data_IF_402331392056
#
_entry.id   IF_402331392056
#
_cell.length_a   1.000
_cell.length_b   1.000
_cell.length_c   1.000
_cell.angle_alpha   90.00
_cell.angle_beta   90.00
_cell.angle_gamma   90.00
#
_symmetry.space_group_name_H-M   'P 1'
#
loop_
_entity.id
_entity.type
_entity.pdbx_description
1 polymer ?
#
# COMPACT_ATOMS: atom_id res chain seq x y z
N UNK A 1 53.67 16.89 -6.88
CA UNK A 1 53.80 15.12 -6.41
C UNK A 1 52.22 14.50 -7.04
N UNK A 2 52.21 13.74 -8.29
CA UNK A 2 50.88 13.51 -8.77
C UNK A 2 50.30 12.38 -8.13
N UNK A 3 49.61 12.05 -6.91
CA UNK A 3 48.51 11.38 -6.24
C UNK A 3 47.86 10.10 -7.75
N UNK A 4 48.47 8.97 -7.43
CA UNK A 4 48.16 8.10 -8.41
C UNK A 4 46.86 7.32 -7.72
N UNK A 5 45.67 7.42 -7.92
CA UNK A 5 44.63 6.74 -7.37
C UNK A 5 44.71 5.57 -7.94
N UNK A 6 44.68 4.60 -6.91
CA UNK A 6 44.96 2.91 -7.37
C UNK A 6 43.55 2.91 -7.64
N UNK A 7 43.66 1.76 -9.06
CA UNK A 7 43.10 1.04 -10.42
C UNK A 7 41.37 0.42 -8.90
N UNK A 8 42.62 0.14 -8.18
CA UNK A 8 40.73 -0.68 -6.89
C UNK A 8 40.05 -0.12 -6.30
N UNK A 9 40.45 1.51 -6.18
CA UNK A 9 39.29 2.42 -6.12
C UNK A 9 38.14 3.00 -7.13
N UNK A 10 38.83 3.08 -8.47
CA UNK A 10 37.62 3.19 -9.03
C UNK A 10 36.68 2.53 -9.21
N UNK A 11 36.63 0.87 -9.42
CA UNK A 11 36.04 -0.55 -9.15
C UNK A 11 34.87 -0.18 -8.34
N UNK A 12 34.99 -0.29 -7.06
CA UNK A 12 34.54 -0.22 -6.22
C UNK A 12 33.48 0.84 -6.39
N UNK A 13 33.94 2.34 -6.80
CA UNK A 13 32.73 3.39 -7.19
C UNK A 13 31.82 2.96 -8.21
N UNK A 14 32.59 2.22 -9.14
CA UNK A 14 31.09 2.03 -10.04
C UNK A 14 30.53 1.01 -10.12
N UNK A 15 30.78 -0.04 -9.01
CA UNK A 15 29.62 -1.05 -8.56
C UNK A 15 28.75 -0.49 -7.63
N UNK A 16 29.11 0.30 -6.65
CA UNK A 16 28.05 0.74 -6.13
C UNK A 16 26.72 1.93 -6.75
N UNK A 17 27.44 2.76 -7.95
CA UNK A 17 26.75 3.40 -8.48
C UNK A 17 25.48 3.18 -9.36
N UNK A 18 25.92 1.53 -9.78
CA UNK A 18 25.27 0.97 -10.79
C UNK A 18 23.93 0.34 -9.80
N UNK A 19 23.98 -0.32 -8.44
CA UNK A 19 23.89 -1.41 -7.47
C UNK A 19 22.07 0.20 -7.40
N UNK A 20 22.49 1.33 -6.64
CA UNK A 20 21.47 1.91 -6.77
C UNK A 20 20.62 2.90 -7.85
N UNK A 21 21.15 2.80 -8.99
CA UNK A 21 20.17 3.06 -10.32
C UNK A 21 19.43 1.75 -10.12
N UNK A 22 19.79 0.64 -10.22
CA UNK A 22 19.16 -0.59 -10.26
C UNK A 22 17.93 -0.76 -9.33
N UNK A 23 18.45 -0.05 -8.31
CA UNK A 23 17.31 -0.39 -6.84
C UNK A 23 15.97 1.02 -7.04
N UNK A 24 16.21 2.31 -7.53
CA UNK A 24 15.92 3.02 -8.24
C UNK A 24 14.61 2.58 -9.41
N UNK A 25 14.76 2.18 -10.24
CA UNK A 25 14.34 1.77 -11.64
C UNK A 25 12.97 0.92 -10.91
N UNK A 26 13.36 -0.47 -10.26
CA UNK A 26 12.64 -1.27 -9.78
C UNK A 26 11.48 -0.45 -8.46
N UNK A 27 11.57 0.38 -7.86
CA UNK A 27 10.78 0.80 -6.85
C UNK A 27 9.73 1.89 -8.07
N UNK A 28 10.53 2.72 -8.93
CA UNK A 28 9.54 3.35 -10.05
C UNK A 28 8.77 2.61 -10.85
N UNK A 29 8.97 1.44 -11.06
CA UNK A 29 8.13 0.65 -11.93
C UNK A 29 7.14 -0.08 -11.08
N UNK A 30 7.49 -0.66 -9.79
CA UNK A 30 6.42 -0.67 -8.65
C UNK A 30 5.52 0.60 -8.55
N UNK A 31 5.59 1.75 -8.12
CA UNK A 31 5.39 2.65 -8.58
C UNK A 31 4.28 2.96 -9.62
N UNK A 32 4.61 2.63 -10.88
CA UNK A 32 3.84 2.81 -11.86
C UNK A 32 2.77 1.90 -12.09
N UNK A 33 3.24 0.34 -10.97
CA UNK A 33 1.81 -0.84 -11.45
C UNK A 33 0.87 -0.39 -10.17
N UNK A 34 1.19 0.57 -9.61
CA UNK A 34 -0.06 0.91 -8.14
C UNK A 34 -0.72 2.15 -9.44
N UNK A 35 -0.10 2.91 -10.35
CA UNK A 35 -0.90 3.87 -11.09
C UNK A 35 -1.49 2.92 -12.49
N UNK A 36 -1.34 1.49 -12.10
CA UNK A 36 -1.75 0.85 -13.55
C UNK A 36 -1.08 0.39 -14.91
N UNK A 37 0.30 1.40 -15.15
CA UNK A 37 1.20 1.32 -16.02
C UNK A 37 2.15 -0.36 -15.59
N UNK A 38 1.57 -1.04 -16.49
CA UNK A 38 2.60 -2.25 -16.49
C UNK A 38 3.95 -2.59 -17.50
N UNK A 39 3.68 -1.71 -18.31
CA UNK A 39 5.40 -2.22 -19.20
C UNK A 39 6.54 -1.57 -18.63
N UNK A 40 6.65 -0.79 -17.91
CA UNK A 40 8.15 -0.64 -17.17
C UNK A 40 8.47 -1.85 -16.54
N UNK A 41 7.48 -2.33 -15.68
CA UNK A 41 7.44 -3.53 -14.78
C UNK A 41 7.90 -4.84 -15.96
N UNK A 42 7.35 -5.44 -16.49
CA UNK A 42 7.26 -6.07 -17.75
C UNK A 42 9.07 -5.92 -17.90
N UNK A 43 9.12 -4.87 -18.68
CA UNK A 43 10.38 -4.62 -19.38
C UNK A 43 11.67 -5.01 -18.31
N UNK A 44 11.24 -4.70 -16.85
CA UNK A 44 12.27 -4.96 -16.38
C UNK A 44 12.37 -6.28 -15.76
N UNK A 45 11.38 -6.72 -15.43
CA UNK A 45 10.95 -8.80 -15.04
C UNK A 45 11.67 -9.27 -16.03
N UNK A 46 11.67 -8.83 -17.64
CA UNK A 46 12.57 -10.26 -18.41
C UNK A 46 14.25 -9.94 -18.59
N UNK A 47 14.17 -8.84 -17.72
CA UNK A 47 15.89 -8.98 -17.73
C UNK A 47 16.34 -10.03 -17.16
N UNK A 48 17.60 -10.53 -17.93
CA UNK A 48 18.08 -11.45 -17.38
C UNK A 48 18.99 -11.57 -16.02
N UNK A 49 19.31 -10.36 -15.56
CA UNK A 49 19.57 -9.56 -14.38
C UNK A 49 18.57 -9.96 -13.16
N UNK A 50 17.49 -9.58 -13.57
CA UNK A 50 16.20 -9.70 -12.63
C UNK A 50 16.78 -10.83 -11.61
N UNK A 51 16.59 -12.32 -11.87
CA UNK A 51 16.96 -13.44 -11.22
C UNK A 51 17.57 -13.23 -9.93
N UNK A 52 18.60 -12.18 -9.64
CA UNK A 52 19.35 -11.73 -9.17
C UNK A 52 18.88 -11.28 -7.53
N UNK A 53 18.22 -9.93 -8.63
CA UNK A 53 17.74 -9.35 -7.47
C UNK A 53 16.29 -9.42 -6.66
N UNK A 54 16.74 -9.15 -5.33
CA UNK A 54 15.77 -9.67 -4.54
C UNK A 54 14.01 -8.69 -5.08
N UNK A 55 14.83 -7.58 -5.32
CA UNK A 55 13.73 -6.17 -5.53
C UNK A 55 12.78 -6.54 -6.67
N UNK A 56 14.00 -6.93 -8.01
CA UNK A 56 13.23 -7.39 -9.32
C UNK A 56 12.10 -8.78 -8.98
N UNK A 57 12.78 -9.65 -8.08
CA UNK A 57 11.48 -11.06 -7.58
C UNK A 57 10.66 -10.12 -6.77
N UNK A 58 10.51 -9.31 -5.99
CA UNK A 58 9.31 -8.59 -5.38
C UNK A 58 8.47 -7.99 -6.39
N UNK A 59 8.98 -7.21 -7.56
CA UNK A 59 8.28 -6.50 -8.96
C UNK A 59 7.80 -7.93 -9.67
N UNK A 60 8.55 -8.70 -9.91
CA UNK A 60 7.61 -10.02 -10.73
C UNK A 60 6.76 -10.62 -10.01
N UNK A 61 6.17 -10.93 -8.35
CA UNK A 61 5.61 -11.49 -7.88
C UNK A 61 4.44 -10.34 -7.98
N UNK A 62 4.59 -8.66 -7.49
CA UNK A 62 3.20 -7.57 -7.86
C UNK A 62 2.73 -7.54 -9.45
N UNK A 63 3.90 -7.53 -10.24
CA UNK A 63 3.12 -7.29 -11.41
C UNK A 63 2.72 -8.87 -12.12
N UNK A 64 2.40 -10.21 -11.58
CA UNK A 64 1.86 -11.01 -12.07
C UNK A 64 0.30 -11.28 -10.88
N UNK A 65 0.33 -10.50 -9.72
CA UNK A 65 -0.82 -10.35 -8.86
C UNK A 65 -1.33 -9.47 -9.54
N UNK A 66 -0.92 -8.56 -9.90
CA UNK A 66 -1.69 -6.84 -10.56
C UNK A 66 -2.34 -7.23 -12.10
N UNK A 67 -1.82 -7.77 -12.76
CA UNK A 67 -2.11 -8.20 -14.07
C UNK A 67 -3.29 -9.77 -13.82
N UNK A 68 -3.59 -10.04 -12.97
CA UNK A 68 -4.68 -11.04 -12.44
C UNK A 68 -4.07 -12.48 -13.05
N UNK A 69 -2.57 -12.85 -13.50
CA UNK A 69 -1.82 -14.03 -13.61
C UNK A 69 -1.84 -14.65 -12.25
N UNK A 70 -2.73 -14.66 -11.37
CA UNK A 70 -2.49 -15.23 -10.01
C UNK A 70 -2.07 -16.75 -9.80
N UNK A 71 -1.94 -17.74 -10.99
CA UNK A 71 -1.25 -19.15 -11.16
C UNK A 71 0.56 -18.66 -11.17
N UNK A 72 0.88 -17.82 -11.73
CA UNK A 72 2.25 -17.58 -12.20
C UNK A 72 2.91 -16.64 -10.77
N UNK A 73 1.93 -15.45 -10.70
CA UNK A 73 2.07 -14.85 -9.35
C UNK A 73 2.36 -15.78 -7.77
N UNK A 74 1.63 -16.94 -7.79
CA UNK A 74 1.66 -18.13 -6.69
C UNK A 74 2.92 -18.60 -6.67
N UNK A 75 3.44 -18.76 -7.91
CA UNK A 75 4.39 -19.62 -8.16
C UNK A 75 5.81 -18.93 -7.75
N UNK A 76 5.79 -17.61 -8.55
CA UNK A 76 6.81 -16.54 -7.99
C UNK A 76 7.24 -16.45 -6.73
N UNK A 77 5.80 -15.97 -5.71
CA UNK A 77 5.60 -16.05 -4.28
C UNK A 77 6.52 -17.14 -3.72
N UNK A 78 6.07 -18.18 -4.43
CA UNK A 78 6.43 -19.47 -3.24
C UNK A 78 7.96 -19.45 -3.45
N UNK A 79 8.71 -19.01 -4.80
CA UNK A 79 9.83 -19.15 -4.90
C UNK A 79 11.09 -18.17 -4.49
N UNK A 80 10.11 -16.68 -4.05
CA UNK A 80 10.62 -15.76 -3.55
C UNK A 80 10.93 -15.97 -1.87
N UNK A 81 9.90 -16.91 -1.29
CA UNK A 81 9.81 -17.18 0.10
C UNK A 81 11.03 -17.72 0.47
N UNK A 82 11.21 -19.45 -0.68
CA UNK A 82 12.29 -20.33 -0.11
C UNK A 82 13.56 -19.18 -0.37
N UNK A 83 13.64 -18.56 -1.49
CA UNK A 83 15.15 -17.98 -1.91
C UNK A 83 15.08 -17.01 -0.63
N UNK A 84 14.56 -15.92 -0.07
CA UNK A 84 14.72 -15.15 0.86
C UNK A 84 14.41 -15.68 2.79
N UNK A 85 14.46 -16.76 2.96
CA UNK A 85 13.92 -17.37 3.79
C UNK A 85 13.98 -17.08 4.93
N UNK A 86 15.34 -16.60 4.88
CA UNK A 86 15.42 -16.03 6.53
C UNK A 86 15.75 -14.69 6.74
N UNK A 87 15.05 -13.99 5.43
CA UNK A 87 14.75 -12.19 5.89
C UNK A 87 13.04 -12.02 6.03
N UNK A 88 12.79 -11.50 7.42
CA UNK A 88 11.59 -11.36 8.45
C UNK A 88 11.12 -10.20 6.64
N UNK A 89 11.44 -9.28 6.21
CA UNK A 89 11.06 -8.40 5.35
C UNK A 89 10.81 -9.39 4.09
N UNK A 90 10.88 -10.56 3.50
CA UNK A 90 10.58 -11.54 2.71
C UNK A 90 8.90 -11.76 3.35
N UNK A 91 9.10 -12.64 4.41
CA UNK A 91 7.50 -12.95 5.30
C UNK A 91 7.08 -11.81 5.09
N UNK A 92 7.27 -10.37 5.89
CA UNK A 92 6.29 -9.53 5.67
C UNK A 92 5.28 -9.20 4.28
N UNK A 93 6.86 -8.55 3.26
CA UNK A 93 5.84 -9.17 2.31
C UNK A 93 5.32 -10.24 1.21
N UNK A 94 5.38 -11.18 1.62
CA UNK A 94 4.71 -12.31 0.99
C UNK A 94 3.32 -12.40 1.80
N UNK A 95 3.05 -12.52 3.21
CA UNK A 95 2.03 -12.10 4.25
C UNK A 95 0.75 -10.87 3.04
N UNK A 96 1.33 -9.94 2.56
CA UNK A 96 0.13 -9.23 1.98
C UNK A 96 -0.02 -9.59 0.43
N UNK A 97 1.11 -9.98 0.07
CA UNK A 97 1.12 -10.70 -1.47
C UNK A 97 0.06 -11.55 -1.40
N UNK A 98 0.23 -12.92 -0.51
CA UNK A 98 -0.76 -13.61 -0.13
C UNK A 98 -2.31 -13.26 -0.06
N UNK A 99 -2.44 -12.51 0.84
CA UNK A 99 -4.15 -11.77 1.28
C UNK A 99 -4.02 -10.95 -0.12
N UNK A 100 -2.84 -10.43 -0.84
CA UNK A 100 -4.17 -9.61 -2.23
C UNK A 100 -4.22 -10.96 -3.61
N UNK A 101 -3.39 -12.26 -3.48
CA UNK A 101 -3.92 -13.39 -4.16
C UNK A 101 -5.68 -13.79 -3.89
N UNK A 102 -5.30 -13.81 -1.88
CA UNK A 102 -6.32 -14.82 -1.38
C UNK A 102 -8.01 -13.95 -2.12
N UNK A 103 -7.66 -12.72 -2.46
CA UNK A 103 -8.83 -11.52 -2.70
C UNK A 103 -9.25 -11.97 -4.56
N UNK A 104 -8.39 -12.47 -4.89
CA UNK A 104 -7.90 -12.67 -6.77
C UNK A 104 -9.15 -13.80 -7.09
N UNK A 105 -8.84 -15.14 -5.85
CA UNK A 105 -9.25 -16.39 -6.02
C UNK A 105 -10.74 -16.72 -5.64
N UNK A 106 -11.35 -18.17 -6.24
CA UNK A 106 -12.50 -17.91 -5.83
C UNK A 106 -12.36 -18.25 -4.24
N UNK A 107 -13.89 -18.36 -3.47
CA UNK A 107 -14.07 -18.68 -2.37
C UNK A 107 -13.60 -20.38 -1.60
N UNK A 108 -13.17 -21.15 -2.66
CA UNK A 108 -13.09 -22.65 -2.06
C UNK A 108 -11.38 -22.48 -1.75
N UNK A 109 -10.79 -21.66 -2.62
CA UNK A 109 -9.24 -21.66 -2.66
C UNK A 109 -8.72 -20.40 -1.48
N UNK A 110 -9.81 -19.50 -1.52
CA UNK A 110 -9.41 -18.05 -0.86
C UNK A 110 -8.84 -18.37 1.05
N UNK A 111 -9.15 -19.26 2.03
CA UNK A 111 -9.18 -20.09 3.20
C UNK A 111 -7.73 -20.22 3.02
N UNK A 112 -7.14 -21.00 1.93
CA UNK A 112 -5.88 -21.85 1.76
C UNK A 112 -4.67 -20.31 1.95
N UNK A 113 -5.54 -19.44 0.77
CA UNK A 113 -4.22 -17.91 0.87
C UNK A 113 -3.82 -16.91 1.97
N UNK A 114 -5.10 -16.86 2.90
CA UNK A 114 -5.06 -15.94 3.94
C UNK A 114 -4.42 -16.97 5.09
N UNK A 115 -4.83 -18.29 5.01
CA UNK A 115 -3.84 -19.62 6.05
C UNK A 115 -2.32 -19.00 5.97
N UNK A 116 -2.03 -19.01 3.96
CA UNK A 116 -0.66 -19.07 4.07
C UNK A 116 -0.15 -17.31 4.50
N UNK A 117 -0.97 -16.32 4.37
CA UNK A 117 -0.17 -15.10 4.86
C UNK A 117 -0.68 -15.03 6.50
N UNK A 118 -1.51 -15.83 7.10
CA UNK A 118 -0.74 -15.29 9.00
C UNK A 118 0.10 -16.51 9.14
N UNK A 119 0.96 -17.54 8.31
CA UNK A 119 2.13 -18.23 8.27
C UNK A 119 3.07 -17.24 8.21
N UNK A 120 3.57 -16.23 6.82
CA UNK A 120 4.03 -15.58 6.59
C UNK A 120 4.59 -14.64 7.71
N UNK A 121 2.99 -13.90 8.17
CA UNK A 121 3.18 -13.24 9.25
C UNK A 121 3.91 -13.50 10.79
N UNK A 122 3.65 -14.58 11.11
CA UNK A 122 4.26 -15.68 11.68
C UNK A 122 6.08 -15.56 11.57
N UNK A 123 6.19 -16.33 10.57
CA UNK A 123 7.50 -15.92 9.98
C UNK A 123 8.25 -14.85 10.04
N UNK A 124 7.53 -13.81 9.62
CA UNK A 124 8.08 -11.67 9.75
C UNK A 124 8.74 -11.80 11.27
N UNK A 125 7.77 -11.84 12.18
CA UNK A 125 8.01 -11.74 13.56
C UNK A 125 9.20 -12.99 14.15
N UNK A 126 9.46 -14.22 13.60
CA UNK A 126 10.00 -14.90 14.43
C UNK A 126 11.61 -14.70 13.38
N UNK A 127 11.95 -14.36 12.24
CA UNK A 127 13.11 -13.57 11.95
C UNK A 127 13.63 -12.91 12.19
N UNK A 128 12.75 -11.63 13.02
CA UNK A 128 13.44 -10.54 13.39
C UNK A 128 12.44 -9.82 14.01
N UNK A 129 13.22 -10.75 15.79
CA UNK A 129 12.42 -10.28 16.64
C UNK A 129 13.04 -8.76 17.49
N UNK A 130 13.83 -8.08 16.68
CA UNK A 130 13.96 -6.82 17.05
C UNK A 130 13.59 -5.48 16.33
N UNK A 131 12.83 -6.31 15.54
CA UNK A 131 11.97 -4.84 14.80
C UNK A 131 10.70 -5.00 15.07
N UNK A 132 9.64 -3.80 15.69
CA UNK A 132 8.82 -4.02 16.64
C UNK A 132 7.38 -3.94 15.56
N UNK A 133 7.91 -3.77 14.46
CA UNK A 133 7.03 -3.47 13.38
C UNK A 133 6.45 -5.23 12.85
N UNK A 134 7.50 -6.03 12.89
CA UNK A 134 7.38 -7.32 12.30
C UNK A 134 6.47 -8.31 13.77
N UNK A 135 7.28 -7.90 15.00
CA UNK A 135 6.44 -8.24 16.03
C UNK A 135 5.00 -7.75 16.09
N UNK A 136 4.49 -7.08 15.96
CA UNK A 136 2.91 -6.43 15.75
C UNK A 136 2.37 -7.37 14.38
N UNK A 137 3.03 -7.93 13.27
CA UNK A 137 2.45 -8.65 12.39
C UNK A 137 2.18 -9.57 12.37
N UNK A 138 3.21 -10.69 13.53
CA UNK A 138 2.95 -11.49 14.53
C UNK A 138 1.63 -11.58 15.23
N UNK A 139 1.64 -10.52 16.79
CA UNK A 139 0.63 -10.54 17.40
C UNK A 139 -0.81 -10.26 16.33
N UNK A 140 -1.10 -9.90 15.42
CA UNK A 140 -2.08 -9.78 14.11
C UNK A 140 -2.48 -11.21 14.13
N UNK A 141 -1.28 -11.77 13.87
CA UNK A 141 -1.81 -13.34 12.94
C UNK A 141 -2.04 -14.43 14.27
N UNK A 142 -1.35 -13.98 15.80
CA UNK A 142 -2.39 -15.08 16.90
C UNK A 142 -3.80 -14.34 16.91
N UNK A 143 -4.46 -13.31 16.87
CA UNK A 143 -5.48 -12.86 17.16
C UNK A 143 -6.16 -13.23 15.67
N UNK A 144 -6.02 -13.37 14.67
CA UNK A 144 -6.91 -14.17 13.60
C UNK A 144 -6.75 -15.30 13.48
N UNK A 145 -5.76 -16.28 14.12
CA UNK A 145 -6.25 -17.27 14.33
C UNK A 145 -7.37 -17.70 15.66
N UNK A 146 -7.39 -17.00 16.80
CA UNK A 146 -7.72 -16.80 17.56
C UNK A 146 -7.37 -17.07 18.93
N UNK A 147 -5.89 -17.26 18.97
CA UNK A 147 -4.88 -17.27 20.02
C UNK A 147 -4.90 -15.87 20.81
N UNK A 148 -5.93 -15.39 21.46
CA UNK A 148 -6.25 -14.27 22.23
C UNK A 148 -4.95 -13.85 23.38
N UNK A 149 -4.49 -15.12 23.91
CA UNK A 149 -3.69 -15.60 25.32
C UNK A 149 -2.03 -15.23 24.29
N UNK A 150 -1.91 -15.54 23.31
CA UNK A 150 -0.13 -15.31 22.66
C UNK A 150 -0.50 -14.04 22.25
N UNK A 151 -1.48 -13.37 21.44
CA UNK A 151 -1.36 -12.23 21.20
C UNK A 151 -1.59 -11.32 22.33
N UNK A 152 -1.93 -11.45 23.32
CA UNK A 152 -2.27 -10.47 24.26
C UNK A 152 -0.81 -10.20 25.26
N UNK A 153 0.05 -11.82 24.93
CA UNK A 153 1.42 -11.96 25.72
C UNK A 153 2.65 -10.76 24.63
N UNK A 154 2.31 -11.19 23.53
CA UNK A 154 3.10 -10.55 22.58
C UNK A 154 2.80 -9.27 22.76
N UNK A 155 1.89 -8.72 22.67
CA UNK A 155 1.22 -7.19 22.69
C UNK A 155 1.98 -6.72 23.68
N UNK A 156 1.92 -7.06 24.99
CA UNK A 156 2.26 -6.35 26.36
C UNK A 156 3.83 -6.41 25.92
N UNK A 157 4.35 -7.49 25.41
CA UNK A 157 6.19 -7.45 24.89
C UNK A 157 6.69 -5.78 24.05
N UNK A 158 5.80 -5.65 22.88
CA UNK A 158 5.84 -4.68 22.11
C UNK A 158 5.30 -3.79 23.07
N UNK A 159 4.86 -3.26 23.25
CA UNK A 159 4.24 -1.90 24.14
C UNK A 159 5.40 -1.76 25.23
N UNK A 160 6.28 -2.54 26.07
CA UNK A 160 7.55 -2.27 26.65
C UNK A 160 8.75 -2.21 25.75
N UNK A 161 8.54 -2.46 24.51
CA UNK A 161 9.47 -1.80 23.97
C UNK A 161 9.27 -1.01 22.99
N UNK A 162 8.68 -0.93 22.37
CA UNK A 162 8.13 0.33 21.59
C UNK A 162 6.70 1.08 21.89
N UNK A 163 6.43 2.17 21.80
CA UNK A 163 5.38 3.03 22.42
C UNK A 163 4.43 3.12 21.08
N UNK A 164 4.80 3.48 19.74
CA UNK A 164 4.51 3.80 18.14
C UNK A 164 3.66 2.37 18.19
N UNK A 165 4.57 1.43 18.09
CA UNK A 165 4.09 -0.17 17.39
C UNK A 165 3.19 -0.84 18.75
N UNK A 166 3.80 -0.61 19.67
CA UNK A 166 2.59 -1.36 21.12
C UNK A 166 1.43 -0.56 21.06
N UNK A 167 0.67 0.75 20.82
CA UNK A 167 -0.30 1.17 20.61
C UNK A 167 -1.18 0.53 19.26
N UNK A 168 -0.56 0.53 17.88
CA UNK A 168 -1.33 -0.21 17.03
C UNK A 168 -1.15 -1.74 17.15
N UNK A 169 -0.41 -2.90 18.28
CA UNK A 169 -0.62 -3.98 18.78
C UNK A 169 -1.69 -3.98 19.44
N UNK A 170 -1.88 -3.01 20.26
CA UNK A 170 -3.40 -2.52 21.37
C UNK A 170 -4.29 -2.38 20.48
N UNK A 171 -4.66 -1.78 19.43
CA UNK A 171 -5.25 -1.13 18.63
C UNK A 171 -6.00 -2.48 18.02
N UNK A 172 -5.15 -3.91 17.41
CA UNK A 172 -5.31 -4.71 16.79
C UNK A 172 -5.83 -5.42 17.94
N UNK A 173 -5.31 -5.80 19.23
CA UNK A 173 -5.90 -6.69 20.15
C UNK A 173 -7.48 -5.88 20.50
N UNK A 174 -7.83 -5.10 20.86
CA UNK A 174 -9.06 -4.08 21.53
C UNK A 174 -10.02 -4.67 20.52
N UNK A 175 -9.67 -4.68 18.40
CA UNK A 175 -10.48 -5.39 17.85
C UNK A 175 -11.16 -6.50 17.70
N UNK A 176 -9.74 -7.54 17.95
CA UNK A 176 -9.71 -8.88 18.20
C UNK A 176 -10.48 -9.50 19.01
N UNK A 177 -10.61 -8.71 20.75
CA UNK A 177 -11.16 -8.86 21.81
C UNK A 177 -12.81 -8.07 21.99
N UNK A 178 -13.24 -7.82 20.71
CA UNK A 178 -14.40 -6.52 20.88
C UNK A 178 -14.43 -5.92 22.20
N UNK A 179 -13.22 -5.49 22.39
CA UNK A 179 -12.79 -4.20 24.03
C UNK A 179 -12.98 -2.84 23.51
N UNK A 180 -13.77 -2.81 22.59
CA UNK A 180 -13.77 -0.86 21.85
C UNK A 180 -13.84 0.23 22.55
N UNK A 181 -14.24 -0.03 23.90
CA UNK A 181 -13.57 1.27 25.27
C UNK A 181 -12.32 1.41 25.39
N UNK A 182 -11.83 0.29 25.76
CA UNK A 182 -9.96 0.42 25.50
C UNK A 182 -9.49 0.87 23.77
N UNK A 183 -10.22 -0.18 22.55
CA UNK A 183 -9.77 0.55 21.70
C UNK A 183 -9.81 1.79 21.24
N UNK A 184 -11.04 2.84 21.99
CA UNK A 184 -11.11 4.07 22.02
C UNK A 184 -9.92 4.92 22.43
N UNK A 185 -9.90 4.57 23.92
CA UNK A 185 -8.77 5.19 24.48
C UNK A 185 -7.50 4.98 23.58
N UNK A 186 -6.66 3.80 23.49
CA UNK A 186 -5.82 3.46 22.87
C UNK A 186 -5.92 4.40 21.93
N UNK A 187 -6.57 4.99 20.70
CA UNK A 187 -6.80 5.18 19.74
C UNK A 187 -6.99 6.91 19.90
N UNK A 188 -7.16 7.34 21.37
CA UNK A 188 -6.91 8.84 21.09
C UNK A 188 -5.95 9.15 21.76
N UNK A 189 -5.00 8.48 22.37
CA UNK A 189 -3.97 8.75 22.91
C UNK A 189 -2.70 8.41 21.75
N UNK A 190 -2.94 7.48 21.08
CA UNK A 190 -2.16 7.25 19.75
C UNK A 190 -1.65 8.42 19.31
N UNK A 191 -3.30 8.80 18.46
CA UNK A 191 -3.03 10.43 18.00
C UNK A 191 -2.55 11.61 18.75
N UNK A 192 -2.82 11.54 20.19
CA UNK A 192 -2.28 12.52 20.63
C UNK A 192 -0.54 12.53 21.03
N UNK A 193 0.16 11.62 20.70
CA UNK A 193 1.02 11.01 20.87
C UNK A 193 1.69 11.40 18.84
N UNK A 194 1.50 10.85 18.07
CA UNK A 194 1.91 10.68 16.53
C UNK A 194 0.46 11.30 15.80
N UNK A 195 0.51 12.52 15.83
CA UNK A 195 -0.94 13.36 15.44
C UNK A 195 -0.92 12.89 13.59
N UNK A 196 0.32 12.85 13.09
CA UNK A 196 1.00 13.23 11.27
C UNK A 196 1.53 11.42 11.21
N UNK A 197 1.40 10.61 11.53
CA UNK A 197 2.09 9.49 11.31
C UNK A 197 0.83 8.56 10.89
N UNK A 198 1.59 7.80 9.53
CA UNK A 198 0.79 7.44 8.30
C UNK A 198 0.23 6.27 9.50
N UNK A 199 1.10 4.99 9.83
CA UNK A 199 0.84 4.03 10.17
C UNK A 199 -0.33 4.15 11.86
N UNK A 200 -0.11 4.97 12.30
CA UNK A 200 -1.22 5.26 13.44
C UNK A 200 -2.42 5.49 12.88
N UNK A 201 -2.54 6.59 12.08
CA UNK A 201 -3.97 6.99 11.47
C UNK A 201 -4.39 6.13 10.74
N UNK A 202 -3.54 5.38 9.77
CA UNK A 202 -4.32 4.25 8.80
C UNK A 202 -4.84 3.08 10.12
N UNK A 203 -4.27 2.96 11.15
CA UNK A 203 -4.85 1.92 11.81
C UNK A 203 -5.84 2.18 12.80
N UNK A 204 -5.90 3.70 13.39
CA UNK A 204 -7.18 4.51 14.04
C UNK A 204 -8.43 4.25 12.84
N UNK A 205 -8.13 4.75 11.73
CA UNK A 205 -9.28 4.89 10.83
C UNK A 205 -9.93 3.52 10.59
N UNK A 206 -9.15 2.00 10.51
CA UNK A 206 -9.33 1.19 10.18
C UNK A 206 -10.26 0.89 11.76
N UNK A 207 -9.62 0.91 12.68
CA UNK A 207 -10.48 0.58 13.92
C UNK A 207 -12.06 1.41 14.21
N UNK A 208 -11.99 2.60 13.59
CA UNK A 208 -13.14 3.25 13.78
C UNK A 208 -14.37 2.88 12.35
N UNK A 209 -13.79 2.43 11.37
CA UNK A 209 -14.50 1.62 10.20
C UNK A 209 -14.91 0.49 10.97
N UNK A 210 -14.21 -0.22 11.31
CA UNK A 210 -14.83 -1.66 12.33
C UNK A 210 -15.80 -1.02 13.22
N UNK A 211 -16.12 -0.33 14.00
CA UNK A 211 -17.04 0.23 14.88
C UNK A 211 -18.15 0.78 14.15
N UNK A 212 -17.99 1.16 12.70
CA UNK A 212 -18.96 1.81 12.20
C UNK A 212 -19.05 3.46 12.21
N UNK A 213 -18.33 3.66 12.90
CA UNK A 213 -18.34 5.26 13.02
C UNK A 213 -16.91 6.22 11.80
N UNK A 214 -17.99 6.18 10.59
CA UNK A 214 -17.37 6.26 9.44
C UNK A 214 -17.16 7.55 9.26
N UNK A 215 -17.55 9.33 10.22
CA UNK A 215 -16.87 10.17 9.95
C UNK A 215 -15.53 10.14 10.69
N UNK A 216 -15.45 9.18 11.92
CA UNK A 216 -14.20 8.79 12.44
C UNK A 216 -13.02 8.93 11.56
N UNK A 217 -13.55 7.40 11.00
CA UNK A 217 -12.63 6.61 9.89
C UNK A 217 -12.22 7.43 8.84
N UNK A 218 -13.10 8.45 8.33
CA UNK A 218 -12.70 9.39 7.12
C UNK A 218 -11.97 10.58 7.90
N UNK A 219 -11.97 11.08 8.96
CA UNK A 219 -11.34 11.86 9.47
C UNK A 219 -9.22 11.48 9.74
N UNK A 220 -9.94 10.28 10.01
CA UNK A 220 -7.89 9.78 10.21
C UNK A 220 -7.62 9.14 8.96
N UNK A 221 -8.41 8.61 7.67
CA UNK A 221 -7.59 8.05 6.77
C UNK A 221 -7.34 9.61 5.43
N UNK A 222 -8.13 10.56 5.98
CA UNK A 222 -7.44 11.69 5.20
C UNK A 222 -6.36 12.27 6.07
N UNK A 223 -5.81 12.03 7.24
CA UNK A 223 -4.54 12.22 8.15
C UNK A 223 -3.66 11.51 7.18
N UNK A 224 -4.25 9.84 7.17
CA UNK A 224 -2.98 8.63 7.05
C UNK A 224 -2.98 9.79 4.57
N UNK A 225 -3.41 9.69 4.39
CA UNK A 225 -3.40 10.01 3.31
C UNK A 225 -2.78 11.44 2.37
N UNK A 226 -2.82 12.43 4.07
CA UNK A 226 -1.63 13.27 3.81
C UNK A 226 -0.28 12.99 4.18
N UNK A 227 -0.01 11.86 4.79
CA UNK A 227 1.37 11.65 5.21
C UNK A 227 1.82 10.36 4.54
N UNK A 228 2.21 9.90 3.06
CA UNK A 228 2.50 8.93 2.58
C UNK A 228 3.77 8.62 3.24
N UNK A 229 3.90 7.33 3.63
CA UNK A 229 4.97 6.45 3.84
C UNK A 229 5.82 6.29 2.49
N UNK A 230 7.17 6.54 3.06
CA UNK A 230 8.43 5.97 2.14
C UNK A 230 9.18 4.52 2.41
N UNK A 231 8.18 3.39 2.15
CA UNK A 231 8.84 2.10 2.73
C UNK A 231 8.64 1.36 1.87
N UNK A 232 7.83 0.61 1.22
CA UNK A 232 7.69 -0.70 0.66
C UNK A 232 6.23 -0.17 -0.09
N UNK A 233 6.20 -1.15 -1.58
CA UNK A 233 4.84 -1.03 -2.01
C UNK A 233 3.91 -1.25 -1.71
N UNK A 234 3.78 -2.28 -0.89
CA UNK A 234 2.56 -2.58 0.21
C UNK A 234 2.10 -1.34 1.02
N UNK A 235 2.62 -0.78 1.59
CA UNK A 235 2.96 0.15 2.52
C UNK A 235 2.16 1.74 1.61
N UNK A 236 2.42 1.57 0.28
CA UNK A 236 1.73 2.95 -0.63
C UNK A 236 0.75 2.24 -0.98
N UNK A 237 0.62 1.15 -1.27
CA UNK A 237 -0.50 0.86 -1.72
C UNK A 237 -1.66 0.79 -0.34
N UNK A 238 -1.22 1.03 0.46
CA UNK A 238 -2.21 1.04 1.57
C UNK A 238 -2.51 2.59 1.50
N UNK A 239 -1.46 3.57 1.68
CA UNK A 239 -1.28 4.99 1.37
C UNK A 239 -2.90 5.43 0.13
N UNK A 240 -2.78 4.73 -0.93
CA UNK A 240 -3.32 5.25 -1.92
C UNK A 240 -4.87 4.53 -1.67
N UNK A 241 -5.14 3.52 -0.99
CA UNK A 241 -6.31 2.76 -0.40
C UNK A 241 -7.13 3.97 0.55
N UNK A 242 -6.07 4.16 1.41
CA UNK A 242 -6.39 5.41 2.63
C UNK A 242 -7.02 6.38 2.08
N UNK A 243 -6.40 6.94 0.97
CA UNK A 243 -7.17 8.20 -0.12
C UNK A 243 -8.07 7.72 -0.49
N UNK A 244 -8.35 6.80 -1.10
CA UNK A 244 -9.59 6.25 -1.87
C UNK A 244 -10.73 5.82 -0.49
N UNK A 245 -10.40 5.63 0.24
CA UNK A 245 -11.51 5.57 1.34
C UNK A 245 -12.05 6.67 1.60
N UNK A 246 -11.50 7.65 1.75
CA UNK A 246 -12.11 9.03 1.94
C UNK A 246 -12.88 9.27 1.12
N UNK A 247 -12.63 8.99 -0.23
CA UNK A 247 -13.81 9.40 -1.47
C UNK A 247 -14.64 8.43 -1.25
N UNK A 248 -14.71 7.69 -0.96
CA UNK A 248 -15.55 6.49 -1.16
C UNK A 248 -16.31 6.23 -0.12
N UNK A 249 -16.02 6.97 0.85
CA UNK A 249 -17.11 7.56 2.31
C UNK A 249 -18.22 8.68 1.90
N UNK A 250 -17.45 9.84 1.24
CA UNK A 250 -18.30 10.61 1.04
C UNK A 250 -18.84 10.09 -0.49
N UNK A 251 -18.79 9.59 -1.30
CA UNK A 251 -20.04 8.99 -2.05
C UNK A 251 -20.77 7.87 -2.13
N UNK A 252 -20.57 6.99 -0.63
CA UNK A 252 -21.80 5.82 -0.54
C UNK A 252 -22.05 6.40 0.91
N UNK A 253 -21.84 7.01 1.44
CA UNK A 253 -22.52 7.07 2.90
C UNK A 253 -22.22 8.60 3.15
N UNK A 254 -22.67 9.60 2.17
CA UNK A 254 -22.53 11.42 2.31
C UNK A 254 -21.75 11.74 3.36
N UNK A 255 -20.96 11.42 3.64
CA UNK A 255 -19.45 12.08 4.61
C UNK A 255 -19.35 13.25 4.05
N UNK A 256 -17.83 13.47 4.96
CA UNK A 256 -17.53 15.31 4.34
C UNK A 256 -16.54 15.17 3.13
N UNK A 257 -17.39 15.67 1.94
CA UNK A 257 -17.52 16.16 0.85
C UNK A 257 -15.65 16.65 0.44
N UNK A 258 -15.83 17.64 1.12
CA UNK A 258 -14.64 18.52 0.87
C UNK A 258 -13.11 17.60 1.28
N UNK A 259 -13.51 17.30 2.40
CA UNK A 259 -12.16 15.89 2.78
C UNK A 259 -12.24 14.71 1.32
N UNK A 260 -13.12 14.25 1.02
CA UNK A 260 -13.21 13.57 -0.07
C UNK A 260 -12.64 14.31 -1.19
N UNK A 261 -12.74 15.72 -1.46
CA UNK A 261 -12.08 16.19 -2.96
C UNK A 261 -10.58 16.32 -2.38
N UNK A 262 -10.16 16.51 -0.92
CA UNK A 262 -8.62 17.13 -1.21
C UNK A 262 -8.23 15.67 -0.96
N UNK A 263 -8.78 14.33 -0.82
CA UNK A 263 -8.02 13.22 -0.87
C UNK A 263 -7.53 12.84 -2.40
N UNK A 264 -8.94 13.38 -2.98
CA UNK A 264 -8.57 12.75 -4.49
C UNK A 264 -7.73 13.81 -5.24
N UNK A 265 -7.18 15.49 -4.85
CA UNK A 265 -6.68 15.90 -5.37
C UNK A 265 -5.17 15.84 -4.71
N UNK A 266 -4.98 15.02 -3.46
CA UNK A 266 -3.70 14.52 -3.44
C UNK A 266 -3.07 13.40 -4.11
N UNK A 267 -4.18 12.45 -4.50
CA UNK A 267 -4.01 11.57 -5.14
C UNK A 267 -3.88 11.75 -6.98
N UNK A 268 -4.41 12.68 -7.35
CA UNK A 268 -4.16 13.22 -8.75
C UNK A 268 -2.95 14.27 -8.96
N UNK A 269 -2.46 14.65 -7.98
CA UNK A 269 -1.57 15.69 -7.79
C UNK A 269 0.19 14.54 -7.84
N UNK A 270 -0.02 13.58 -7.46
CA UNK A 270 1.16 12.35 -7.36
C UNK A 270 0.74 11.48 -8.43
N UNK A 271 -0.05 10.96 -8.46
CA UNK A 271 -0.20 9.79 -9.75
C UNK A 271 -0.20 10.48 -11.11
N UNK A 272 0.34 10.40 -12.06
CA UNK A 272 0.03 11.29 -13.03
C UNK A 272 0.11 10.62 -14.55
N UNK A 273 0.38 9.24 -14.02
CA UNK A 273 0.61 8.53 -15.23
C UNK A 273 -1.20 8.22 -16.14
N UNK A 274 -0.80 8.13 -17.31
CA UNK A 274 -2.14 8.38 -18.33
C UNK A 274 -2.73 6.84 -18.35
N UNK A 275 -3.30 6.73 -17.06
CA UNK A 275 -3.85 4.99 -17.09
C UNK A 275 -5.31 5.11 -16.67
N UNK A 276 -5.90 4.05 -16.84
CA UNK A 276 -7.53 3.85 -16.46
C UNK A 276 -7.33 4.06 -15.06
N UNK A 277 -6.71 2.98 -14.23
CA UNK A 277 -6.93 3.51 -12.73
C UNK A 277 -6.81 5.16 -12.35
N UNK A 278 -6.25 5.97 -12.75
CA UNK A 278 -5.90 7.76 -12.59
C UNK A 278 -7.16 8.13 -13.54
N UNK A 279 -7.49 7.39 -14.48
CA UNK A 279 -9.33 8.13 -14.66
C UNK A 279 -9.96 7.78 -14.20
N UNK A 280 -10.15 6.70 -13.44
CA UNK A 280 -10.90 6.85 -11.98
C UNK A 280 -11.39 7.26 -10.86
N UNK A 281 -9.68 7.79 -10.52
CA UNK A 281 -9.74 9.07 -9.80
C UNK A 281 -10.27 10.32 -10.56
N UNK A 282 -10.19 10.75 -11.28
CA UNK A 282 -10.43 11.77 -12.60
C UNK A 282 -12.00 11.99 -12.20
N UNK A 283 -12.17 10.84 -12.56
CA UNK A 283 -14.21 10.36 -12.76
C UNK A 283 -14.83 10.60 -11.23
N UNK A 284 -14.40 9.95 -9.73
CA UNK A 284 -14.59 10.04 -8.51
C UNK A 284 -14.78 11.86 -8.09
N UNK A 285 -13.56 12.79 -8.41
CA UNK A 285 -13.52 13.86 -8.43
C UNK A 285 -14.63 14.43 -9.09
N UNK A 286 -14.32 14.42 -10.53
CA UNK A 286 -16.03 14.84 -10.88
C UNK A 286 -17.25 15.34 -10.51
N UNK A 287 -17.90 13.66 -10.25
CA UNK A 287 -18.57 13.32 -9.16
C UNK A 287 -18.78 14.16 -8.08
N UNK A 288 -18.00 14.20 -7.14
CA UNK A 288 -18.09 14.98 -5.97
C UNK A 288 -17.98 16.29 -5.63
N UNK A 289 -16.69 16.69 -6.70
CA UNK A 289 -16.48 17.91 -6.51
C UNK A 289 -17.41 19.05 -7.28
N UNK A 290 -17.69 20.83 -6.63
CA UNK A 290 -18.13 21.65 -7.27
C UNK A 290 -17.11 22.14 -8.15
N UNK A 291 -17.99 23.04 -9.15
CA UNK A 291 -17.14 23.17 -10.30
C UNK A 291 -15.88 23.54 -9.88
N UNK A 292 -15.48 24.94 -8.94
CA UNK A 292 -14.57 25.24 -8.76
C UNK A 292 -13.26 23.94 -8.36
N UNK A 293 -13.82 23.17 -8.34
CA UNK A 293 -12.64 22.03 -7.61
C UNK A 293 -12.02 21.14 -8.51
N UNK A 294 -12.66 20.67 -9.68
CA UNK A 294 -12.73 20.03 -10.64
C UNK A 294 -11.34 20.27 -11.23
N UNK A 295 -10.55 21.52 -11.51
CA UNK A 295 -9.37 21.49 -11.66
C UNK A 295 -8.94 20.40 -12.37
N UNK A 296 -8.24 19.83 -11.46
CA UNK A 296 -7.08 18.53 -10.97
C UNK A 296 -8.08 17.10 -12.43
N UNK A 297 -8.76 17.07 -12.52
CA UNK A 297 -9.70 16.44 -12.89
C UNK A 297 -9.54 16.55 -14.61
N UNK A 298 -9.93 18.08 -14.56
CA UNK A 298 -9.97 18.24 -15.72
C UNK A 298 -8.57 18.37 -16.66
N UNK A 299 -7.82 19.07 -15.92
CA UNK A 299 -6.12 19.09 -16.57
C UNK A 299 -5.66 17.31 -16.67
N UNK A 300 -5.92 16.12 -15.74
CA UNK A 300 -5.47 14.83 -15.97
C UNK A 300 -6.41 14.71 -17.34
N UNK A 301 -7.57 14.60 -17.58
CA UNK A 301 -8.59 14.28 -18.72
C UNK A 301 -7.84 15.09 -20.06
N UNK A 302 -7.91 16.60 -20.15
CA UNK A 302 -7.18 17.11 -21.25
C UNK A 302 -5.51 16.09 -21.43
N UNK A 303 -4.83 15.65 -20.60
CA UNK A 303 -3.72 15.36 -21.24
C UNK A 303 -3.98 14.20 -22.11
N UNK A 304 -4.67 13.21 -21.15
CA UNK A 304 -5.27 11.90 -21.72
C UNK A 304 -5.62 12.36 -23.06
N UNK A 305 -6.43 13.02 -23.63
CA UNK A 305 -7.09 13.16 -24.79
C UNK A 305 -5.59 13.99 -26.17
N UNK A 306 -4.83 14.68 -25.34
CA UNK A 306 -3.80 15.07 -26.10
C UNK A 306 -2.65 14.29 -26.14
N UNK A 307 -1.58 13.16 -25.27
CA UNK A 307 -0.89 12.69 -25.04
C UNK A 307 -0.55 11.10 -25.35
N UNK A 308 -2.33 10.66 -24.43
CA UNK A 308 -2.07 8.94 -24.83
C UNK A 308 -2.61 8.34 -26.13
N UNK A 309 -1.68 7.33 -26.33
CA UNK A 309 -1.48 6.36 -27.25
C UNK A 309 -2.73 5.71 -27.36
N UNK A 310 -3.31 5.27 -26.22
CA UNK A 310 -4.68 4.49 -25.39
C UNK A 310 -5.63 4.77 -26.24
N UNK A 311 -6.27 4.68 -27.26
CA UNK A 311 -7.57 5.51 -27.89
C UNK A 311 -8.56 4.89 -26.87
N UNK A 312 -8.94 3.68 -26.44
CA UNK A 312 -9.84 3.11 -25.47
C UNK A 312 -10.13 4.52 -24.34
N UNK A 313 -8.55 4.67 -23.89
CA UNK A 313 -8.62 5.90 -22.45
C UNK A 313 -9.05 6.70 -23.35
N UNK A 314 -8.30 7.44 -24.49
CA UNK A 314 -8.93 8.90 -24.98
C UNK A 314 -10.57 8.84 -24.89
N UNK A 315 -11.22 7.90 -25.63
CA UNK A 315 -12.35 7.74 -25.77
C UNK A 315 -13.58 7.98 -24.38
N UNK A 316 -13.15 7.53 -23.53
CA UNK A 316 -13.41 7.18 -22.03
C UNK A 316 -13.06 8.44 -21.48
N UNK A 317 -12.01 9.30 -21.81
CA UNK A 317 -11.96 10.81 -21.10
C UNK A 317 -12.74 11.85 -21.39
N UNK A 318 -12.94 12.07 -23.22
CA UNK A 318 -14.06 12.62 -23.98
C UNK A 318 -15.30 12.47 -23.19
N UNK A 319 -15.93 10.95 -23.40
CA UNK A 319 -17.04 10.84 -22.75
C UNK A 319 -17.03 11.26 -20.71
N UNK A 320 -16.25 11.20 -20.71
CA UNK A 320 -15.87 11.76 -19.02
C UNK A 320 -16.41 13.09 -18.78
N UNK A 321 -15.66 14.15 -19.74
CA UNK A 321 -15.61 15.29 -19.83
C UNK A 321 -17.35 15.98 -20.52
N UNK A 322 -17.78 15.49 -21.45
CA UNK A 322 -19.38 15.89 -22.14
C UNK A 322 -19.70 15.33 -20.98
N UNK A 323 -19.88 14.33 -19.88
CA UNK A 323 -20.98 14.15 -19.04
C UNK A 323 -21.07 15.02 -17.96
N UNK A 324 -19.86 15.92 -17.78
CA UNK A 324 -20.04 16.85 -16.11
C UNK A 324 -20.14 17.91 -17.17
N UNK A 325 -19.71 18.12 -18.10
CA UNK A 325 -19.97 19.68 -18.93
C UNK A 325 -21.58 19.96 -19.07
N UNK A 326 -22.52 18.72 -19.35
CA UNK A 326 -23.85 19.27 -19.76
C UNK A 326 -24.58 18.79 -18.39
N UNK A 327 -24.14 18.45 -17.26
CA UNK A 327 -24.56 18.23 -16.68
C UNK A 327 -25.08 20.16 -15.90
N UNK A 328 -24.62 20.94 -15.96
CA UNK A 328 -24.69 22.51 -16.04
C UNK A 328 -25.81 23.15 -17.17
#
# INVERSE_FOLDING_TARGET
MRFAIPLCWLGLLYVSMSQSAAASSYKEAGEALLEGETNTAKSLIQNPGCAASPKCNELAVLFHIYTDDSDTGIERLSAYEVKYADEARTHAFAAEAWRSIAHQVNIFRKRTYYNKALQAKFRAGAADSALPRYKVLRASAFGQEGDIAAQRKLTADIVVNDDKWGRIAQLNLAQNTDDFEWGASVAAEAIASYPDDFFINERVAQFYWTLGNIDKAQQHFLVACKSAPEVDWFDRKKWLDSCFLVAQFADQDGMNREAAVAALRFVLAEHQLLTSDNLEYAKLLLKIAGENERAPANAFLERVIRQSDDETLVDAAIKTLKTYDLSH
#
